data_IF_271322753601
#
_entry.id   IF_271322753601
#
_cell.length_a   1.000
_cell.length_b   1.000
_cell.length_c   1.000
_cell.angle_alpha   90.00
_cell.angle_beta   90.00
_cell.angle_gamma   90.00
#
_symmetry.space_group_name_H-M   'P 1'
#
loop_
_entity.id
_entity.type
_entity.pdbx_description
1 polymer ?
#
# COMPACT_ATOMS: atom_id res chain seq x y z
N UNK A 1 3.29 7.44 4.29
CA UNK A 1 3.60 6.36 5.01
C UNK A 1 4.08 6.78 6.49
N UNK A 2 3.69 6.36 7.66
CA UNK A 2 4.27 6.62 9.10
C UNK A 2 5.28 5.57 9.18
N UNK A 3 6.42 6.35 10.30
CA UNK A 3 7.75 5.80 10.11
C UNK A 3 7.41 4.55 10.63
N UNK A 4 8.61 3.60 10.23
CA UNK A 4 8.01 2.27 10.08
C UNK A 4 8.57 1.86 11.54
N UNK A 5 9.11 2.60 12.69
CA UNK A 5 9.06 2.43 13.80
C UNK A 5 7.79 1.88 14.94
N UNK A 6 6.80 2.57 14.41
CA UNK A 6 5.19 2.89 15.27
C UNK A 6 4.54 1.97 14.60
N UNK A 7 4.91 0.75 13.48
CA UNK A 7 3.53 0.39 12.45
C UNK A 7 3.63 -0.85 13.01
N UNK A 8 4.83 -1.39 13.76
CA UNK A 8 4.42 -2.86 13.44
C UNK A 8 5.34 -3.68 14.96
N UNK A 9 4.85 -3.54 16.21
CA UNK A 9 4.93 -3.60 17.17
C UNK A 9 4.73 -5.29 17.31
N UNK A 10 3.98 -6.23 16.73
CA UNK A 10 4.07 -7.54 16.58
C UNK A 10 4.85 -8.28 15.99
N UNK A 11 5.23 -8.00 14.76
CA UNK A 11 6.41 -8.59 14.63
C UNK A 11 7.40 -9.13 15.63
N UNK A 12 7.34 -10.24 15.85
CA UNK A 12 8.40 -10.16 16.89
C UNK A 12 9.06 -12.01 16.34
N UNK A 13 10.09 -11.68 16.19
CA UNK A 13 11.45 -12.70 16.41
C UNK A 13 13.09 -12.07 16.66
N UNK A 14 13.80 -12.44 17.59
CA UNK A 14 14.88 -11.96 17.92
C UNK A 14 15.98 -12.10 17.03
N UNK A 15 15.69 -12.28 15.60
CA UNK A 15 16.70 -13.19 15.06
C UNK A 15 16.57 -11.46 13.82
N UNK A 16 15.50 -10.51 13.22
CA UNK A 16 15.59 -9.26 12.17
C UNK A 16 14.90 -8.50 12.88
N UNK A 17 15.82 -6.71 12.83
CA UNK A 17 15.81 -5.88 12.87
C UNK A 17 14.33 -4.99 12.23
N UNK A 18 12.92 -5.57 13.46
CA UNK A 18 11.70 -4.61 12.92
C UNK A 18 11.48 -3.43 11.67
N UNK A 19 12.56 -2.38 12.24
CA UNK A 19 12.98 -1.12 11.40
C UNK A 19 13.34 -1.61 10.01
N UNK A 20 14.14 -2.29 10.15
CA UNK A 20 15.20 -2.85 8.37
C UNK A 20 13.92 -4.35 7.84
N UNK A 21 12.69 -4.82 8.55
CA UNK A 21 12.21 -5.77 7.79
C UNK A 21 10.41 -5.03 7.18
N UNK A 22 10.43 -3.64 8.31
CA UNK A 22 9.21 -3.28 7.94
C UNK A 22 9.83 -1.72 6.86
N UNK A 23 10.98 -1.95 6.55
CA UNK A 23 11.34 -0.96 5.23
C UNK A 23 11.26 -1.71 3.69
N UNK A 24 11.97 -3.00 4.18
CA UNK A 24 12.06 -3.96 2.81
C UNK A 24 11.24 -4.45 2.54
N UNK A 25 9.94 -4.21 3.44
CA UNK A 25 8.49 -4.94 2.66
C UNK A 25 7.51 -3.80 1.82
N UNK A 26 7.66 -2.13 2.81
CA UNK A 26 7.30 -1.21 2.12
C UNK A 26 8.04 -0.88 0.52
N UNK A 27 9.56 -1.43 0.51
CA UNK A 27 10.34 -1.56 -0.76
C UNK A 27 9.72 -2.25 -1.73
N UNK A 28 9.99 -3.16 -1.41
CA UNK A 28 8.73 -4.47 -2.57
C UNK A 28 7.32 -3.87 -2.84
N UNK A 29 6.62 -3.70 -1.85
CA UNK A 29 5.91 -3.12 -2.26
C UNK A 29 5.52 -1.99 -2.80
N UNK A 30 6.56 -0.70 -3.04
CA UNK A 30 6.69 0.24 -3.86
C UNK A 30 7.17 -0.38 -5.30
N UNK A 31 7.63 -1.43 -5.07
CA UNK A 31 8.72 -2.00 -6.18
C UNK A 31 7.27 -2.38 -7.24
N UNK A 32 6.79 -3.35 -6.68
CA UNK A 32 5.29 -3.85 -7.38
C UNK A 32 4.71 -3.06 -8.32
N UNK A 33 4.42 -1.48 -7.19
CA UNK A 33 3.20 -0.68 -7.85
C UNK A 33 4.08 -0.08 -8.64
N UNK A 34 5.23 0.14 -8.70
CA UNK A 34 6.25 1.46 -10.13
C UNK A 34 6.35 0.08 -11.05
N UNK A 35 6.12 -1.14 -11.10
CA UNK A 35 5.74 -2.35 -12.25
C UNK A 35 4.82 -2.87 -12.31
N UNK A 36 3.63 -2.54 -12.06
CA UNK A 36 2.14 -2.33 -12.31
C UNK A 36 2.19 -1.52 -14.04
N UNK A 37 1.26 -2.39 -14.85
CA UNK A 37 1.31 -1.41 -16.01
C UNK A 37 0.35 -0.20 -16.11
N UNK A 38 -1.02 -0.02 -15.23
CA UNK A 38 -1.81 1.01 -14.81
C UNK A 38 -1.62 1.57 -14.27
N UNK A 39 -0.30 1.86 -13.80
CA UNK A 39 0.53 2.93 -12.74
C UNK A 39 1.58 3.57 -13.57
N UNK A 40 1.23 4.94 -13.44
CA UNK A 40 1.63 5.98 -14.20
C UNK A 40 2.80 6.35 -13.62
N UNK A 41 2.59 6.72 -12.66
CA UNK A 41 3.87 7.66 -11.18
C UNK A 41 3.13 6.67 -9.86
N UNK A 42 4.37 6.43 -9.08
CA UNK A 42 4.26 6.26 -7.43
C UNK A 42 4.37 7.26 -6.29
N UNK A 43 3.50 7.41 -6.16
CA UNK A 43 4.17 8.58 -5.34
C UNK A 43 4.09 8.19 -3.07
N UNK A 44 5.07 8.33 -3.20
CA UNK A 44 5.05 8.14 -1.58
C UNK A 44 6.17 9.25 -0.53
N UNK A 45 4.69 9.53 0.61
CA UNK A 45 5.05 10.59 1.09
C UNK A 45 5.53 9.72 2.64
N UNK A 46 7.07 10.12 2.66
CA UNK A 46 7.44 10.22 3.82
C UNK A 46 9.16 11.07 4.48
N UNK A 47 8.95 10.93 5.32
CA UNK A 47 10.20 12.19 6.47
C UNK A 47 11.51 10.56 6.37
N UNK A 48 11.27 9.25 6.10
CA UNK A 48 12.28 8.42 6.30
C UNK A 48 12.97 8.76 4.97
N UNK A 49 14.25 9.64 5.32
CA UNK A 49 15.76 9.34 4.35
C UNK A 49 16.15 8.15 3.82
N UNK A 50 16.06 7.22 4.80
CA UNK A 50 16.92 5.74 4.44
C UNK A 50 15.70 5.18 3.66
N UNK A 51 14.36 5.65 3.34
CA UNK A 51 13.69 4.53 2.75
C UNK A 51 13.85 5.49 1.68
N UNK A 52 14.20 6.54 1.18
CA UNK A 52 13.97 7.54 0.25
C UNK A 52 15.28 7.33 -0.67
N UNK A 53 16.84 6.60 0.32
CA UNK A 53 17.94 6.42 -0.04
C UNK A 53 17.69 4.82 -0.93
N UNK A 54 17.10 4.45 -0.13
CA UNK A 54 17.01 2.61 -0.58
C UNK A 54 15.88 2.44 -1.68
N UNK A 55 15.30 2.97 -1.79
CA UNK A 55 13.91 2.99 -2.55
C UNK A 55 14.77 4.04 -4.05
N UNK A 56 15.98 4.65 -4.22
CA UNK A 56 16.43 5.41 -5.49
C UNK A 56 16.97 4.09 -6.33
N UNK A 57 16.67 4.86 -7.99
CA UNK A 57 16.31 3.75 -8.86
C UNK A 57 14.95 3.08 -9.19
N UNK A 58 14.10 3.31 -8.20
CA UNK A 58 12.82 2.27 -8.53
C UNK A 58 12.59 3.26 -9.43
N UNK A 59 11.60 3.19 -11.01
CA UNK A 59 11.01 3.69 -12.15
C UNK A 59 9.97 4.48 -11.62
N UNK A 60 9.46 5.49 -11.89
CA UNK A 60 8.37 6.16 -11.74
C UNK A 60 8.14 6.68 -10.51
N UNK A 61 9.15 6.25 -9.56
CA UNK A 61 8.76 7.06 -7.58
C UNK A 61 8.96 8.30 -8.11
N UNK A 62 8.02 8.69 -6.93
CA UNK A 62 8.78 10.31 -6.56
C UNK A 62 8.15 10.25 -4.98
N UNK A 63 8.98 10.17 -4.04
CA UNK A 63 9.31 10.70 -2.41
C UNK A 63 8.46 12.41 -2.44
N UNK A 64 7.95 12.62 -1.90
CA UNK A 64 7.58 13.69 -0.94
C UNK A 64 7.65 13.79 0.39
N UNK A 65 8.05 14.81 0.98
CA UNK A 65 8.21 14.90 2.33
C UNK A 65 6.49 14.96 3.29
N UNK A 66 6.47 14.59 4.34
CA UNK A 66 5.13 14.80 4.93
C UNK A 66 4.74 16.07 4.92
N UNK A 67 5.28 16.88 5.54
CA UNK A 67 5.12 18.24 5.30
C UNK A 67 4.22 18.89 6.28
N UNK A 68 4.16 17.69 7.65
CA UNK A 68 3.22 18.10 8.14
C UNK A 68 2.21 17.77 8.14
N UNK A 69 1.38 16.86 7.48
CA UNK A 69 0.44 15.91 7.65
C UNK A 69 0.19 14.98 8.62
N UNK A 70 -1.16 15.02 9.07
CA UNK A 70 -0.99 14.25 10.44
C UNK A 70 -1.48 13.15 10.22
N UNK A 71 -1.75 11.56 10.33
CA UNK A 71 -2.16 10.47 10.15
C UNK A 71 -1.83 10.01 8.79
N UNK A 72 -2.51 8.67 8.64
CA UNK A 72 -2.31 8.24 7.06
C UNK A 72 -3.30 9.10 6.51
N UNK A 73 -4.36 9.34 6.57
CA UNK A 73 -5.02 10.20 5.37
C UNK A 73 -4.69 11.83 5.26
N UNK A 74 -4.01 12.36 6.25
CA UNK A 74 -3.43 13.48 5.99
C UNK A 74 -1.76 13.67 5.26
N UNK A 75 -1.35 12.67 5.31
CA UNK A 75 -0.06 11.70 4.48
C UNK A 75 -0.87 11.54 3.08
N UNK A 76 -1.75 10.56 3.03
CA UNK A 76 -2.67 10.24 1.29
C UNK A 76 -3.13 11.32 0.88
N UNK A 77 -3.83 12.43 1.49
CA UNK A 77 -4.29 13.73 1.06
C UNK A 77 -3.19 14.52 0.32
N UNK A 78 -2.24 14.72 0.85
CA UNK A 78 -0.47 15.26 0.80
C UNK A 78 -0.44 14.90 -0.58
N UNK A 79 0.00 13.38 -0.57
CA UNK A 79 0.15 13.09 -2.19
C UNK A 79 -1.03 12.75 -2.96
N UNK A 80 -1.96 13.25 -2.62
CA UNK A 80 -2.72 13.12 -4.22
C UNK A 80 -2.92 14.26 -4.66
N UNK A 81 -2.08 15.44 -4.19
CA UNK A 81 -1.87 16.71 -5.06
C UNK A 81 -0.79 16.60 -6.02
N UNK A 82 0.48 15.47 -6.15
CA UNK A 82 0.84 15.43 -7.43
C UNK A 82 0.90 14.39 -8.03
N UNK A 83 -0.73 13.88 -7.97
CA UNK A 83 -1.45 13.32 -8.82
C UNK A 83 -2.96 14.14 -9.60
N UNK A 84 -3.00 15.49 -9.39
CA UNK A 84 -4.05 16.19 -9.60
C UNK A 84 -4.22 16.10 -11.26
N UNK A 85 -5.61 16.00 -11.62
CA UNK A 85 -5.97 15.76 -12.90
C UNK A 85 -5.81 14.21 -13.40
N UNK A 86 -5.49 13.23 -12.76
CA UNK A 86 -5.49 12.19 -13.03
C UNK A 86 -6.23 10.90 -12.35
N UNK A 87 -6.60 10.26 -12.64
CA UNK A 87 -7.07 8.84 -11.85
C UNK A 87 -5.98 8.27 -10.67
N UNK A 88 -6.56 8.23 -9.51
CA UNK A 88 -5.52 8.38 -8.33
C UNK A 88 -6.40 6.92 -7.33
N UNK A 89 -5.33 6.67 -6.81
CA UNK A 89 -5.14 5.20 -5.90
C UNK A 89 -4.48 5.78 -4.71
N UNK A 90 -4.92 5.08 -3.56
CA UNK A 90 -4.19 5.30 -2.20
C UNK A 90 -3.82 3.66 -2.28
N UNK A 91 -2.88 2.90 -2.15
CA UNK A 91 -2.14 1.63 -1.94
C UNK A 91 -1.85 1.19 -0.17
N UNK A 92 -1.68 0.57 0.27
CA UNK A 92 -1.41 0.73 1.60
C UNK A 92 0.70 -0.01 1.22
N UNK A 93 1.61 0.41 2.78
CA UNK A 93 2.87 0.18 2.05
C UNK A 93 3.13 -1.08 2.88
N UNK A 94 2.23 -1.70 2.97
CA UNK A 94 2.52 -3.35 3.74
C UNK A 94 1.93 -4.80 3.21
N UNK A 95 2.47 -4.79 1.65
CA UNK A 95 1.51 -5.95 1.21
C UNK A 95 3.16 -6.61 0.33
N UNK A 96 4.31 -6.85 1.08
CA UNK A 96 5.60 -7.62 0.81
C UNK A 96 5.69 -9.21 -0.59
N UNK A 97 4.01 -9.30 -0.50
CA UNK A 97 3.92 -10.24 -1.84
C UNK A 97 3.09 -9.67 -3.17
N UNK A 98 3.01 -8.36 -3.14
CA UNK A 98 2.08 -7.71 -3.76
C UNK A 98 2.55 -7.78 -5.67
N UNK A 99 1.89 -8.61 -5.96
CA UNK A 99 1.89 -8.46 -7.69
C UNK A 99 1.46 -7.73 -8.53
N UNK A 100 2.40 -7.12 -9.25
CA UNK A 100 2.18 -5.96 -10.42
C UNK A 100 0.41 -6.26 -11.16
N UNK A 101 0.45 -7.81 -11.31
CA UNK A 101 -0.71 -8.13 -12.20
C UNK A 101 -1.93 -7.95 -11.33
N UNK A 102 -2.07 -8.81 -9.99
CA UNK A 102 -3.20 -8.42 -8.91
C UNK A 102 -3.69 -7.21 -8.81
N UNK A 103 -2.59 -6.01 -8.90
CA UNK A 103 -3.22 -4.06 -8.96
C UNK A 103 -3.38 -4.00 -10.38
N UNK A 104 -2.65 -4.79 -11.37
CA UNK A 104 -3.19 -4.33 -12.48
C UNK A 104 -4.72 -4.39 -12.96
N UNK A 105 -4.80 -5.79 -12.75
CA UNK A 105 -6.41 -6.09 -13.07
C UNK A 105 -7.32 -5.84 -11.70
N UNK A 106 -6.74 -5.20 -10.59
CA UNK A 106 -7.72 -4.55 -9.80
C UNK A 106 -7.96 -2.86 -10.21
N UNK A 107 -6.88 -2.38 -10.71
CA UNK A 107 -7.09 -0.81 -11.06
C UNK A 107 -7.70 -0.69 -12.66
N UNK A 108 -7.90 -1.83 -13.72
CA UNK A 108 -8.47 -2.18 -14.77
C UNK A 108 -10.18 -2.03 -14.60
N UNK A 109 -10.42 -2.78 -13.16
CA UNK A 109 -11.84 -2.88 -12.90
C UNK A 109 -12.09 -2.12 -12.24
N UNK A 110 -11.67 -0.97 -11.20
CA UNK A 110 -11.82 0.45 -10.82
C UNK A 110 -12.16 1.45 -11.43
N UNK A 111 -11.53 1.20 -12.90
CA UNK A 111 -11.24 2.54 -13.63
C UNK A 111 -13.37 2.72 -13.89
N UNK A 112 -13.81 1.72 -13.98
CA UNK A 112 -15.22 1.37 -14.40
C UNK A 112 -16.34 2.35 -13.04
N UNK A 113 -15.46 2.56 -12.08
CA UNK A 113 -16.20 3.24 -10.84
C UNK A 113 -15.88 4.33 -10.56
N UNK A 114 -16.82 5.59 -10.09
CA UNK A 114 -16.46 7.13 -9.32
C UNK A 114 -15.52 6.43 -8.33
N UNK A 115 -15.62 5.65 -7.22
CA UNK A 115 -14.51 5.37 -6.07
C UNK A 115 -14.74 3.78 -6.39
N UNK A 116 -13.52 3.11 -6.01
CA UNK A 116 -13.72 1.78 -5.26
C UNK A 116 -13.04 1.34 -4.36
N UNK A 117 -13.14 0.06 -3.69
CA UNK A 117 -12.19 0.16 -2.56
C UNK A 117 -11.87 -1.76 -2.48
N UNK A 118 -11.08 -1.63 -2.05
CA UNK A 118 -10.25 -3.41 -1.98
C UNK A 118 -10.29 -4.05 -0.49
N UNK A 119 -10.90 -4.52 -0.16
CA UNK A 119 -10.74 -4.98 1.36
C UNK A 119 -9.50 -5.76 1.65
N UNK A 120 -8.92 -6.11 2.97
CA UNK A 120 -7.78 -6.77 3.42
C UNK A 120 -8.13 -8.43 3.64
N UNK A 121 -7.84 -9.40 3.52
CA UNK A 121 -7.55 -10.43 3.95
C UNK A 121 -9.10 -10.71 4.78
N UNK A 122 -8.64 -10.21 5.66
CA UNK A 122 -9.65 -10.30 6.80
C UNK A 122 -11.30 -9.58 6.72
N UNK A 123 -11.37 -8.85 5.74
CA UNK A 123 -12.43 -8.15 5.28
C UNK A 123 -12.64 -7.35 6.25
N UNK A 124 -11.63 -6.00 6.85
CA UNK A 124 -12.25 -5.21 8.03
C UNK A 124 -11.43 -4.14 7.50
N UNK A 125 -10.26 -4.01 7.09
CA UNK A 125 -9.43 -3.46 6.21
C UNK A 125 -9.49 -2.74 4.89
N UNK A 126 -8.67 -1.99 4.29
CA UNK A 126 -9.01 -1.60 2.61
C UNK A 126 -7.38 -1.43 2.46
N UNK A 127 -6.77 -2.03 1.79
CA UNK A 127 -5.46 -2.16 1.37
C UNK A 127 -5.64 -1.25 0.10
N UNK A 128 -6.42 -0.96 -0.88
CA UNK A 128 -6.14 -0.46 -2.61
C UNK A 128 -7.79 0.57 -1.62
N UNK A 129 -7.55 2.06 -1.88
CA UNK A 129 -9.03 2.85 -2.43
C UNK A 129 -8.52 3.55 -3.69
N UNK A 130 -9.89 3.64 -4.35
CA UNK A 130 -9.26 4.49 -5.45
C UNK A 130 -10.33 5.94 -6.02
N UNK A 131 -10.03 6.19 -6.99
CA UNK A 131 -11.27 7.42 -7.33
C UNK A 131 -10.56 8.02 -8.77
N UNK A 132 -11.56 7.85 -9.74
CA UNK A 132 -11.57 8.29 -10.89
C UNK A 132 -11.37 9.67 -11.65
N UNK A 133 -10.78 10.27 -12.22
CA UNK A 133 -10.29 11.65 -12.68
C UNK A 133 -11.37 12.80 -12.51
N UNK A 134 -11.07 13.57 -11.96
CA UNK A 134 -12.65 14.47 -11.92
C UNK A 134 -13.36 14.57 -10.16
N UNK A 135 -12.84 13.30 -9.85
CA UNK A 135 -13.81 12.50 -8.20
C UNK A 135 -13.25 13.23 -6.78
N UNK A 136 -13.64 14.25 -6.72
CA UNK A 136 -13.20 14.35 -4.83
C UNK A 136 -12.11 13.11 -4.01
N UNK A 137 -11.09 13.35 -4.28
CA UNK A 137 -10.45 12.26 -3.46
C UNK A 137 -11.09 12.36 -1.59
N UNK A 138 -11.46 11.07 -1.14
CA UNK A 138 -11.55 11.09 0.29
C UNK A 138 -11.17 9.28 0.86
N UNK A 139 -10.29 9.39 1.72
CA UNK A 139 -10.28 8.25 2.72
C UNK A 139 -10.35 7.87 4.30
N UNK A 140 -10.52 6.96 4.59
CA UNK A 140 -10.81 6.81 6.29
C UNK A 140 -9.32 5.43 6.76
N UNK A 141 -8.62 5.61 6.50
CA UNK A 141 -8.01 4.23 6.62
C UNK A 141 -7.68 4.56 8.48
N UNK A 142 -7.23 3.24 8.72
CA UNK A 142 -7.05 2.58 9.96
C UNK A 142 -8.24 1.47 10.38
N UNK A 143 -8.35 0.79 11.30
CA UNK A 143 -9.19 0.01 11.94
C UNK A 143 -10.66 -0.06 11.28
N UNK A 144 -11.42 -1.34 10.44
CA UNK A 144 -13.12 -1.40 10.23
C UNK A 144 -12.75 -0.55 9.01
N UNK A 145 -11.74 0.27 8.36
CA UNK A 145 -11.72 1.12 6.96
C UNK A 145 -12.51 0.63 6.08
N UNK A 146 -12.73 -0.86 6.01
CA UNK A 146 -13.16 -1.02 4.62
C UNK A 146 -14.83 -0.77 4.76
N UNK A 147 -15.15 -1.07 5.99
CA UNK A 147 -16.44 -0.49 6.29
C UNK A 147 -17.12 0.79 5.57
N UNK A 148 -15.82 1.56 6.43
CA UNK A 148 -15.88 3.17 6.00
C UNK A 148 -16.19 3.94 4.67
N UNK A 149 -14.78 3.09 4.17
CA UNK A 149 -14.98 3.78 2.63
C UNK A 149 -16.31 2.84 1.74
N UNK A 150 -16.67 2.22 2.27
CA UNK A 150 -18.29 1.66 1.45
C UNK A 150 -18.84 2.60 2.23
N UNK A 151 -19.05 3.05 3.16
CA UNK A 151 -20.37 4.03 3.78
C UNK A 151 -20.10 5.44 2.84
N UNK A 152 -18.81 6.04 2.56
CA UNK A 152 -17.91 6.69 1.92
C UNK A 152 -18.64 6.88 0.62
N UNK A 153 -19.26 5.98 -0.36
CA UNK A 153 -20.09 5.14 -1.38
C UNK A 153 -18.60 5.13 -2.36
N UNK A 154 -17.46 4.42 -1.54
CA UNK A 154 -16.67 3.25 -2.99
C UNK A 154 -17.39 1.86 -2.91
N UNK A 155 -17.73 1.62 -4.07
CA UNK A 155 -17.98 0.20 -4.67
C UNK A 155 -17.03 -0.82 -3.74
N UNK A 156 -17.77 -1.83 -3.33
CA UNK A 156 -16.36 -3.06 -2.93
C UNK A 156 -16.44 -3.89 -4.29
N UNK A 157 -15.13 -3.90 -3.87
CA UNK A 157 -14.50 -4.83 -5.21
C UNK A 157 -14.51 -5.96 -5.04
N UNK A 158 -14.78 -7.03 -5.89
CA UNK A 158 -14.27 -8.24 -5.72
C UNK A 158 -13.13 -8.87 -5.85
N UNK A 159 -12.36 -8.75 -5.39
CA UNK A 159 -10.83 -9.32 -5.92
C UNK A 159 -11.08 -10.94 -4.99
N UNK A 160 -10.13 -11.65 -5.94
CA UNK A 160 -10.02 -13.14 -5.35
C UNK A 160 -9.32 -13.46 -4.26
N UNK A 161 -9.55 -13.97 -3.51
CA UNK A 161 -9.30 -14.58 -2.12
C UNK A 161 -7.78 -14.83 -1.84
N UNK A 162 -7.49 -15.20 -2.76
CA UNK A 162 -5.69 -15.43 -2.89
C UNK A 162 -4.95 -14.50 -3.46
N UNK A 163 -5.47 -13.25 -3.74
CA UNK A 163 -4.96 -12.03 -4.25
C UNK A 163 -3.66 -11.53 -3.43
N UNK A 164 -2.55 -11.45 -3.73
CA UNK A 164 -1.48 -10.63 -3.55
C UNK A 164 -1.98 -9.60 -2.90
N UNK A 165 -2.97 -8.94 -3.69
CA UNK A 165 -3.32 -7.52 -3.02
C UNK A 165 -3.98 -6.97 -2.01
N UNK A 166 -4.76 -8.32 -1.24
CA UNK A 166 -5.25 -8.76 0.05
C UNK A 166 -4.77 -8.63 0.95
N UNK A 167 -3.39 -8.98 0.78
CA UNK A 167 -2.45 -9.59 1.81
C UNK A 167 -1.67 -8.82 3.00
N UNK A 168 -2.18 -7.65 3.11
CA UNK A 168 -0.98 -6.49 4.35
C UNK A 168 -0.86 -7.57 5.35
N UNK A 169 0.62 -7.40 5.90
CA UNK A 169 1.26 -7.92 7.04
C UNK A 169 1.56 -7.06 7.89
N UNK A 170 0.68 -7.08 9.58
CA UNK A 170 1.01 -6.69 10.51
C UNK A 170 1.73 -7.74 11.70
N UNK A 171 1.43 -9.06 11.52
CA UNK A 171 1.67 -9.85 12.43
C UNK A 171 2.66 -10.75 11.96
N UNK A 172 3.63 -11.43 12.03
CA UNK A 172 4.77 -12.83 12.05
C UNK A 172 3.84 -13.82 11.14
N UNK A 173 2.50 -14.35 11.75
CA UNK A 173 1.32 -15.22 11.11
C UNK A 173 1.38 -14.84 9.53
N UNK A 174 0.46 -13.60 9.53
CA UNK A 174 0.46 -13.29 8.52
C UNK A 174 1.81 -12.97 7.03
N UNK A 175 2.66 -12.52 7.80
CA UNK A 175 3.96 -12.58 6.92
C UNK A 175 4.17 -14.07 6.36
N UNK A 176 4.12 -14.65 7.43
CA UNK A 176 4.41 -16.53 6.53
C UNK A 176 3.21 -16.82 5.71
N UNK A 177 2.01 -16.42 5.80
CA UNK A 177 1.15 -16.55 5.05
C UNK A 177 1.21 -15.84 3.50
N UNK A 178 1.85 -14.22 3.59
CA UNK A 178 2.18 -13.63 2.34
C UNK A 178 3.30 -14.24 1.97
N UNK A 179 4.75 -14.87 2.69
CA UNK A 179 5.54 -16.04 2.01
C UNK A 179 4.99 -17.15 1.31
N UNK A 180 4.07 -17.60 1.84
CA UNK A 180 3.54 -18.52 0.58
C UNK A 180 3.05 -18.07 -0.94
N UNK A 181 2.72 -16.96 -0.87
CA UNK A 181 2.27 -16.17 -2.17
C UNK A 181 3.18 -15.77 -3.04
N UNK A 182 4.37 -15.92 -2.56
CA UNK A 182 5.97 -14.94 -3.01
C UNK A 182 6.14 -13.56 -2.73
N UNK A 183 7.11 -13.71 -1.50
CA UNK A 183 7.61 -12.42 -0.73
C UNK A 183 8.24 -11.71 -2.17
N UNK A 184 8.77 -9.99 -1.99
CA UNK A 184 9.20 -9.15 -3.01
C UNK A 184 11.16 -9.81 -2.00
N UNK A 185 11.82 -9.55 -3.14
CA UNK A 185 13.36 -10.07 -2.77
C UNK A 185 14.14 -9.51 -1.53
N UNK A 186 13.61 -8.11 -1.04
CA UNK A 186 14.03 -7.54 -0.29
C UNK A 186 13.49 -7.73 1.05
N UNK A 187 12.46 -8.10 1.34
CA UNK A 187 11.75 -8.81 2.18
C UNK A 187 12.06 -10.35 2.58
N UNK A 188 12.03 -10.94 0.89
CA UNK A 188 12.65 -12.31 1.39
C UNK A 188 14.13 -12.83 1.31
N UNK A 189 15.26 -11.98 1.41
CA UNK A 189 16.41 -12.11 1.83
C UNK A 189 16.98 -11.69 3.39
N UNK A 190 15.46 -11.03 3.88
CA UNK A 190 15.81 -10.62 5.63
C UNK A 190 15.23 -12.20 6.20
N UNK A 191 14.42 -13.09 5.84
CA UNK A 191 14.28 -14.17 6.51
C UNK A 191 14.93 -15.71 6.03
N UNK A 192 14.89 -16.63 7.17
CA UNK A 192 15.87 -17.47 7.18
C UNK A 192 15.36 -18.90 5.80
#
# INVERSE_FOLDING_TARGET
>A
MKPAAMSKTRLGGAAVDRTRLARAIALDTIAAAAACEAVARVVVVTDDDGLVVDAAGIPRLHCVPEGGARGLDGAVLHGMAAAEGMPRAALLGDLPALRPEDLTAALRHAASFDRAVVADAEGTGSTLVTARVGVKWASAFGDGSFARHVRMGCVAMVVPAGSSLRRDVDTAQQLEIARALGLGPRTAGLLP
#
